data_IF_998188991520
#
_entry.id   IF_998188991520
#
_cell.length_a   1.000
_cell.length_b   1.000
_cell.length_c   1.000
_cell.angle_alpha   90.00
_cell.angle_beta   90.00
_cell.angle_gamma   90.00
#
_symmetry.space_group_name_H-M   'P 1'
#
loop_
_entity.id
_entity.type
_entity.pdbx_description
1 polymer ?
#
# COMPACT_ATOMS: atom_id res chain seq x y z
N UNK A 1 -0.43 -9.72 -18.99
CA UNK A 1 -1.10 -8.39 -19.57
C UNK A 1 0.03 -7.34 -19.54
N UNK A 2 -0.37 -6.06 -19.64
CA UNK A 2 0.99 -4.89 -20.20
C UNK A 2 0.62 -4.25 -18.66
N UNK A 3 1.37 -3.98 -17.66
CA UNK A 3 1.58 -3.38 -17.11
C UNK A 3 1.35 -1.62 -17.03
N UNK A 4 1.52 -1.51 -18.11
CA UNK A 4 1.45 -0.18 -18.93
C UNK A 4 -0.03 0.32 -19.70
N UNK A 5 -0.88 -0.06 -19.60
CA UNK A 5 -2.56 -0.63 -20.21
C UNK A 5 -3.30 -0.56 -19.51
N UNK A 6 -3.80 -0.23 -18.30
CA UNK A 6 -4.64 -0.50 -17.38
C UNK A 6 -5.75 0.46 -17.92
N UNK A 7 -7.33 -0.13 -17.93
CA UNK A 7 -8.38 0.34 -18.39
C UNK A 7 -9.05 1.06 -17.95
N UNK A 8 -9.16 0.47 -16.46
CA UNK A 8 -9.87 1.64 -15.28
C UNK A 8 -9.68 2.98 -15.48
N UNK A 9 -10.39 3.60 -14.69
CA UNK A 9 -10.59 4.52 -14.02
C UNK A 9 -9.99 5.28 -12.59
N UNK A 10 -8.76 5.02 -12.72
CA UNK A 10 -8.22 5.02 -11.05
C UNK A 10 -8.14 6.56 -10.55
N UNK A 11 -8.23 7.64 -11.39
CA UNK A 11 -8.39 8.95 -10.33
C UNK A 11 -6.45 9.48 -10.36
N UNK A 12 -6.39 10.52 -9.43
CA UNK A 12 -5.54 10.85 -9.09
C UNK A 12 -5.27 10.75 -7.60
N UNK A 13 -4.21 10.45 -6.97
CA UNK A 13 -4.14 10.15 -5.55
C UNK A 13 -3.70 12.07 -4.90
N UNK A 14 -4.58 11.90 -3.48
CA UNK A 14 -4.44 13.42 -3.06
C UNK A 14 -4.27 14.46 -3.75
N UNK A 15 -5.52 14.60 -4.47
CA UNK A 15 -6.09 15.62 -5.77
C UNK A 15 -5.13 17.11 -5.36
N UNK A 16 -5.47 17.19 -4.13
CA UNK A 16 -5.16 18.57 -3.75
C UNK A 16 -3.67 19.05 -3.71
N UNK A 17 -2.62 17.67 -3.24
CA UNK A 17 -1.42 18.31 -3.90
C UNK A 17 -0.79 18.46 -5.29
N UNK A 18 -1.03 17.98 -6.62
CA UNK A 18 -0.66 18.67 -7.25
C UNK A 18 -1.65 19.82 -7.78
N UNK A 19 -2.87 19.86 -7.40
CA UNK A 19 -3.42 21.21 -7.71
C UNK A 19 -2.55 22.49 -7.16
N UNK A 20 -2.20 22.35 -5.71
CA UNK A 20 -1.20 23.11 -5.31
C UNK A 20 0.01 23.34 -5.73
N UNK A 21 0.78 22.33 -6.30
CA UNK A 21 2.04 22.29 -7.18
C UNK A 21 1.67 23.36 -8.23
N UNK A 22 0.12 22.98 -9.16
CA UNK A 22 -0.10 24.12 -10.54
C UNK A 22 -0.58 25.25 -9.84
N UNK A 23 -0.76 25.59 -8.71
CA UNK A 23 -0.87 26.75 -8.13
C UNK A 23 0.00 27.87 -8.17
N UNK A 24 0.69 26.98 -7.22
CA UNK A 24 2.01 27.55 -7.17
C UNK A 24 3.20 27.84 -8.37
N UNK A 25 2.90 26.94 -9.46
CA UNK A 25 3.70 27.45 -10.45
C UNK A 25 2.75 28.55 -11.14
N UNK A 26 1.23 28.63 -10.88
CA UNK A 26 1.30 29.89 -12.06
C UNK A 26 0.98 31.18 -11.37
N UNK A 27 1.20 31.09 -9.70
CA UNK A 27 1.63 32.40 -8.87
C UNK A 27 3.34 32.89 -9.36
N UNK A 28 4.12 31.93 -9.67
CA UNK A 28 5.52 31.94 -9.85
C UNK A 28 5.05 32.83 -11.22
N UNK A 29 4.53 32.39 -12.46
CA UNK A 29 4.81 32.79 -13.80
C UNK A 29 4.04 34.87 -13.49
N UNK A 30 2.46 33.96 -12.88
CA UNK A 30 2.48 35.64 -12.44
C UNK A 30 2.96 37.20 -12.45
N UNK A 31 4.13 36.36 -11.01
CA UNK A 31 5.30 37.25 -10.40
C UNK A 31 5.59 37.68 -11.69
N UNK A 32 6.26 36.41 -11.82
CA UNK A 32 7.53 37.06 -13.35
C UNK A 32 6.41 38.15 -14.24
N UNK A 33 5.64 37.80 -15.14
CA UNK A 33 4.95 38.67 -15.72
C UNK A 33 4.52 40.19 -15.26
N UNK A 34 3.64 40.51 -13.99
CA UNK A 34 3.77 41.58 -13.65
C UNK A 34 4.05 42.31 -12.71
N UNK A 35 5.22 41.31 -11.82
CA UNK A 35 5.89 42.14 -10.94
C UNK A 35 7.26 42.10 -11.65
N UNK A 36 7.75 41.52 -12.75
CA UNK A 36 8.98 41.60 -13.55
C UNK A 36 10.16 40.75 -12.56
N UNK A 37 9.85 39.45 -11.69
CA UNK A 37 10.64 38.76 -10.84
C UNK A 37 11.01 37.72 -11.85
N UNK A 38 12.02 38.34 -12.53
CA UNK A 38 12.53 36.80 -13.50
C UNK A 38 13.69 36.46 -12.95
N UNK A 39 13.83 36.10 -11.74
CA UNK A 39 13.97 35.22 -10.84
C UNK A 39 13.61 33.85 -10.50
N UNK A 40 12.77 34.01 -10.67
CA UNK A 40 11.44 33.07 -10.44
C UNK A 40 11.46 31.64 -11.16
N UNK A 41 12.35 31.81 -12.86
CA UNK A 41 12.42 30.41 -13.53
C UNK A 41 13.13 29.61 -12.83
N UNK A 42 13.59 29.77 -12.35
CA UNK A 42 13.98 28.39 -11.34
C UNK A 42 13.38 27.51 -10.55
N UNK A 43 12.52 27.95 -9.73
CA UNK A 43 11.46 28.00 -8.55
C UNK A 43 10.35 27.33 -9.73
N UNK A 44 9.54 28.39 -11.18
CA UNK A 44 8.98 27.38 -11.84
C UNK A 44 9.39 26.07 -12.19
N UNK A 45 10.67 25.59 -13.00
CA UNK A 45 10.93 24.59 -13.66
C UNK A 45 10.96 23.77 -12.66
N UNK A 46 11.34 24.04 -10.77
CA UNK A 46 11.32 22.84 -9.98
C UNK A 46 10.02 22.55 -9.43
N UNK A 47 9.24 23.08 -9.33
CA UNK A 47 7.48 23.05 -9.14
C UNK A 47 7.31 22.02 -10.27
N UNK A 48 7.61 22.89 -11.34
CA UNK A 48 6.80 21.77 -12.90
C UNK A 48 7.09 20.54 -12.70
N UNK A 49 8.71 20.30 -12.66
CA UNK A 49 9.36 18.93 -12.69
C UNK A 49 8.68 17.73 -11.40
N UNK A 50 8.74 18.52 -10.03
CA UNK A 50 7.46 18.04 -8.78
C UNK A 50 6.71 17.38 -9.39
N UNK A 51 5.98 18.47 -9.79
CA UNK A 51 4.39 18.38 -10.31
C UNK A 51 4.12 16.83 -11.31
N UNK A 52 5.50 17.25 -12.49
CA UNK A 52 5.31 15.85 -13.13
C UNK A 52 5.40 14.43 -12.83
N UNK A 53 6.55 14.85 -11.82
CA UNK A 53 6.84 13.50 -10.94
C UNK A 53 5.82 12.94 -10.29
N UNK A 54 4.63 13.73 -9.74
CA UNK A 54 3.94 13.39 -8.91
C UNK A 54 2.93 12.84 -9.70
N UNK A 55 2.51 13.39 -10.30
CA UNK A 55 1.50 12.81 -11.65
C UNK A 55 1.94 11.57 -12.32
N UNK A 56 3.18 11.70 -12.68
CA UNK A 56 3.97 9.67 -13.03
C UNK A 56 3.23 8.95 -11.78
N UNK A 57 4.32 8.86 -10.72
CA UNK A 57 3.80 8.35 -9.88
C UNK A 57 2.45 7.91 -9.68
N UNK A 58 1.37 8.91 -9.75
CA UNK A 58 0.05 8.29 -9.53
C UNK A 58 -0.45 8.18 -10.49
N UNK A 59 -0.27 7.81 -11.33
CA UNK A 59 -0.74 7.47 -13.13
C UNK A 59 -0.28 6.26 -13.57
N UNK A 60 1.23 5.93 -13.19
CA UNK A 60 1.43 4.95 -13.45
C UNK A 60 2.77 4.55 -12.92
N UNK A 61 3.77 5.38 -12.19
CA UNK A 61 4.70 4.17 -11.64
C UNK A 61 3.83 3.30 -10.82
N UNK A 62 2.79 3.64 -9.55
CA UNK A 62 2.59 2.90 -8.93
C UNK A 62 2.18 1.54 -9.81
N UNK A 63 1.38 1.68 -10.78
CA UNK A 63 0.81 0.27 -11.36
C UNK A 63 2.09 -0.53 -11.97
N UNK A 64 3.31 -0.02 -12.23
CA UNK A 64 4.30 -0.67 -12.83
C UNK A 64 5.17 -1.03 -11.89
N UNK A 65 5.33 -0.16 -9.99
CA UNK A 65 6.04 -1.25 -9.07
C UNK A 65 5.12 -2.58 -8.65
N UNK A 66 3.87 -2.05 -8.38
CA UNK A 66 3.30 -2.97 -7.99
C UNK A 66 3.47 -4.64 -8.52
N UNK A 67 2.80 -4.01 -9.92
CA UNK A 67 2.97 -5.26 -10.79
C UNK A 67 4.50 -5.88 -10.82
N UNK A 68 5.58 -5.44 -10.94
CA UNK A 68 6.74 -6.23 -10.46
C UNK A 68 6.51 -7.08 -9.18
N UNK A 69 6.14 -5.71 -8.02
CA UNK A 69 5.98 -6.67 -6.72
C UNK A 69 5.07 -7.57 -6.70
N UNK A 70 4.20 -7.95 -7.35
CA UNK A 70 3.21 -8.72 -7.48
C UNK A 70 3.52 -10.36 -8.17
N UNK A 71 4.02 -10.07 -9.27
CA UNK A 71 4.32 -11.11 -10.19
C UNK A 71 6.01 -11.78 -9.71
N UNK A 72 6.91 -10.92 -8.75
CA UNK A 72 7.56 -11.87 -7.91
C UNK A 72 7.28 -12.40 -7.07
N UNK A 73 5.74 -12.70 -7.09
CA UNK A 73 5.49 -13.61 -5.54
C UNK A 73 4.98 -15.15 -5.99
N UNK A 74 5.49 -16.08 -5.57
CA UNK A 74 4.94 -17.45 -5.88
C UNK A 74 3.30 -17.77 -5.82
N UNK A 75 2.48 -17.25 -6.91
CA UNK A 75 1.50 -17.68 -6.98
C UNK A 75 0.85 -19.19 -7.37
N UNK A 76 -0.62 -19.39 -6.42
CA UNK A 76 -0.94 -21.02 -6.41
C UNK A 76 -1.83 -20.83 -7.43
N UNK A 77 -2.67 -19.33 -7.31
CA UNK A 77 -3.69 -19.03 -8.21
C UNK A 77 -5.30 -19.92 -7.00
N UNK A 78 -5.20 -19.72 -5.86
CA UNK A 78 -6.01 -20.04 -5.06
C UNK A 78 -6.21 -19.62 -4.06
N UNK A 79 -5.41 -18.13 -3.85
CA UNK A 79 -4.76 -17.49 -2.82
C UNK A 79 -6.02 -16.29 -2.39
N UNK A 80 -6.63 -16.32 -0.90
CA UNK A 80 -7.23 -15.03 -0.63
C UNK A 80 -6.36 -13.91 -0.18
N UNK A 81 -6.61 -13.07 -1.16
CA UNK A 81 -6.20 -11.48 -0.88
C UNK A 81 -6.94 -10.81 -0.50
N UNK A 82 -6.37 -10.22 0.62
CA UNK A 82 -6.99 -8.61 1.26
C UNK A 82 -6.40 -7.24 1.05
N UNK A 83 -7.11 -6.39 -0.06
CA UNK A 83 -6.19 -4.94 -0.24
C UNK A 83 -6.94 -3.87 1.24
N UNK A 84 -6.02 -3.67 1.96
CA UNK A 84 -6.75 -2.28 3.06
C UNK A 84 -6.67 -1.11 2.58
N UNK A 85 -7.04 -0.36 2.56
CA UNK A 85 -7.68 0.97 2.24
C UNK A 85 -7.33 0.47 0.45
N UNK A 86 -8.10 -0.38 -0.42
CA UNK A 86 -7.91 -0.55 -1.52
C UNK A 86 -8.11 0.64 -2.36
N UNK A 87 -8.69 1.82 -2.29
CA UNK A 87 -9.36 3.14 -2.64
C UNK A 87 -10.18 2.27 -4.23
N UNK A 88 -9.48 2.91 -5.62
CA UNK A 88 -10.35 2.62 -6.79
C UNK A 88 -10.04 1.28 -7.64
N UNK A 89 -8.98 0.48 -6.78
CA UNK A 89 -8.36 -0.63 -6.63
C UNK A 89 -7.31 -1.37 -7.78
N UNK A 90 -6.56 0.21 -7.52
CA UNK A 90 -5.05 0.09 -8.27
C UNK A 90 -4.20 -1.42 -7.84
N UNK A 91 -4.30 -1.59 -6.66
CA UNK A 91 -3.33 -2.86 -6.40
C UNK A 91 -4.37 -4.11 -6.24
N UNK A 92 -5.59 -4.25 -6.03
CA UNK A 92 -6.38 -5.07 -5.43
C UNK A 92 -6.97 -5.56 -7.04
N UNK A 93 -7.03 -5.19 -7.78
CA UNK A 93 -7.21 -5.62 -9.10
C UNK A 93 -6.23 -6.42 -10.12
N UNK A 94 -4.94 -6.03 -10.21
CA UNK A 94 -3.49 -6.33 -10.31
C UNK A 94 -3.72 -7.64 -9.55
N UNK A 95 -3.86 -7.95 -8.29
CA UNK A 95 -3.78 -9.17 -7.32
C UNK A 95 -5.04 -9.92 -7.90
N UNK A 96 -5.93 -9.50 -8.41
CA UNK A 96 -7.29 -10.69 -8.85
C UNK A 96 -7.19 -11.05 -9.99
N UNK A 97 -5.94 -10.28 -11.14
CA UNK A 97 -5.73 -11.44 -12.22
C UNK A 97 -4.61 -12.31 -11.82
N UNK A 98 -4.11 -12.36 -10.65
CA UNK A 98 -3.00 -13.29 -10.24
C UNK A 98 -4.02 -14.70 -9.67
N UNK A 99 -4.71 -14.51 -9.08
CA UNK A 99 -5.81 -15.53 -8.47
C UNK A 99 -7.09 -16.21 -8.97
N UNK A 100 -6.92 -17.09 -9.75
CA UNK A 100 -7.65 -17.97 -10.83
C UNK A 100 -9.10 -18.85 -10.19
N UNK A 101 -8.55 -19.30 -8.76
CA UNK A 101 -9.28 -19.93 -8.00
C UNK A 101 -9.83 -19.05 -6.98
N UNK A 102 -9.06 -18.12 -6.36
CA UNK A 102 -8.78 -17.39 -5.23
C UNK A 102 -9.54 -16.40 -5.47
N UNK A 103 -9.89 -15.42 -4.16
CA UNK A 103 -10.59 -13.94 -4.33
C UNK A 103 -9.52 -13.07 -3.99
N UNK A 104 -9.97 -12.07 -4.50
CA UNK A 104 -9.51 -10.37 -4.17
C UNK A 104 -10.38 -9.66 -3.30
N UNK A 105 -10.16 -9.82 -2.03
CA UNK A 105 -10.95 -8.70 -1.14
C UNK A 105 -10.53 -7.61 -0.92
N UNK A 106 -11.22 -6.19 -1.40
CA UNK A 106 -11.18 -5.07 -1.21
C UNK A 106 -11.54 -4.26 0.22
N UNK A 107 -10.98 -3.47 1.36
CA UNK A 107 -11.56 -2.44 2.12
C UNK A 107 -11.50 -1.11 1.84
N UNK A 108 -12.07 -0.60 2.08
CA UNK A 108 -11.97 1.07 2.05
C UNK A 108 -13.01 2.15 2.65
N UNK A 109 -12.97 2.84 3.43
CA UNK A 109 -13.67 3.95 3.81
C UNK A 109 -14.41 4.54 2.96
N UNK A 110 -13.90 4.94 1.58
CA UNK A 110 -14.28 5.80 0.39
C UNK A 110 -14.46 7.24 0.86
N UNK A 111 -13.01 7.55 1.05
CA UNK A 111 -12.34 8.83 1.38
C UNK A 111 -12.06 9.79 -0.15
N UNK A 112 -12.56 10.27 -0.60
CA UNK A 112 -12.48 11.10 -1.84
C UNK A 112 -11.73 12.39 -1.24
N UNK A 113 -11.22 12.65 -0.46
CA UNK A 113 -9.58 13.37 0.16
C UNK A 113 -8.62 12.64 -0.21
N UNK A 114 -8.43 11.27 0.01
CA UNK A 114 -7.26 10.29 -0.36
C UNK A 114 -6.77 10.38 -2.07
N UNK A 115 -8.08 10.38 -2.36
CA UNK A 115 -8.31 10.06 -3.94
C UNK A 115 -9.60 10.52 -4.70
N UNK A 116 -9.07 11.15 -5.50
CA UNK A 116 -10.24 11.39 -6.65
C UNK A 116 -11.50 10.60 -6.66
N UNK A 117 -12.19 11.21 -6.54
CA UNK A 117 -13.92 10.25 -6.91
C UNK A 117 -13.73 8.76 -6.02
N UNK A 118 -12.87 8.33 -4.85
CA UNK A 118 -12.87 7.23 -4.68
C UNK A 118 -14.36 6.58 -3.80
N UNK A 119 -15.17 5.55 -4.45
CA UNK A 119 -16.46 5.53 -4.02
C UNK A 119 -16.33 3.54 -4.54
N UNK A 120 -16.78 2.91 -4.07
CA UNK A 120 -17.32 1.45 -4.02
C UNK A 120 -17.33 1.18 -5.46
N UNK A 121 -18.22 1.64 -5.86
CA UNK A 121 -19.13 2.09 -7.21
C UNK A 121 -18.01 1.67 -8.35
N UNK A 122 -17.09 2.65 -8.33
CA UNK A 122 -16.22 3.39 -9.10
C UNK A 122 -15.40 1.95 -9.30
N UNK A 123 -14.50 1.39 -7.98
CA UNK A 123 -13.84 0.13 -8.07
C UNK A 123 -14.55 -0.95 -8.47
N UNK A 124 -15.47 -1.15 -8.40
CA UNK A 124 -16.61 -2.05 -8.67
C UNK A 124 -16.28 -1.98 -10.66
N UNK A 125 -16.73 -1.00 -11.33
CA UNK A 125 -17.06 -0.73 -12.17
C UNK A 125 -15.41 -0.99 -13.13
N UNK A 126 -14.25 -0.06 -12.17
CA UNK A 126 -12.87 -0.76 -12.55
C UNK A 126 -12.77 -2.51 -12.85
N UNK A 127 -13.29 -2.81 -11.66
CA UNK A 127 -13.18 -4.47 -12.07
C UNK A 127 -14.14 -5.06 -13.06
N UNK A 128 -15.13 -4.96 -13.57
CA UNK A 128 -15.54 -5.36 -14.61
C UNK A 128 -14.98 -4.71 -16.05
N UNK A 129 -14.25 -3.53 -16.15
CA UNK A 129 -13.45 -2.89 -16.93
C UNK A 129 -11.95 -3.47 -17.59
N UNK A 130 -11.40 -4.03 -16.21
CA UNK A 130 -10.36 -4.87 -16.33
C UNK A 130 -10.57 -6.33 -16.68
N UNK A 131 -11.51 -6.96 -16.01
CA UNK A 131 -12.55 -8.44 -16.25
C UNK A 131 -12.34 -9.19 -15.37
N UNK A 132 -11.77 -8.69 -14.24
CA UNK A 132 -11.55 -9.45 -12.78
C UNK A 132 -12.72 -9.41 -11.71
N UNK A 133 -13.86 -8.82 -12.25
CA UNK A 133 -14.88 -8.59 -11.54
C UNK A 133 -15.29 -9.89 -10.56
N UNK A 134 -15.49 -11.03 -11.22
CA UNK A 134 -15.72 -12.58 -11.02
C UNK A 134 -15.22 -13.17 -9.65
N UNK A 135 -13.52 -12.40 -9.03
CA UNK A 135 -12.89 -12.51 -8.54
C UNK A 135 -12.64 -11.43 -7.31
N UNK A 136 -13.53 -10.14 -7.54
CA UNK A 136 -13.36 -9.41 -6.65
C UNK A 136 -14.52 -9.23 -5.76
N UNK A 137 -14.23 -9.01 -4.45
CA UNK A 137 -15.32 -8.54 -3.36
C UNK A 137 -14.84 -7.18 -2.66
N UNK A 138 -15.86 -6.38 -2.44
CA UNK A 138 -15.62 -4.94 -1.79
C UNK A 138 -16.35 -4.84 -0.63
N UNK A 139 -16.15 -4.72 0.22
CA UNK A 139 -16.87 -4.08 1.51
C UNK A 139 -16.16 -2.39 2.01
N UNK A 140 -17.13 -2.17 3.12
CA UNK A 140 -16.70 -1.00 3.42
C UNK A 140 -16.45 -0.89 4.91
N UNK A 141 -15.26 -0.81 5.49
CA UNK A 141 -14.72 -1.26 6.54
C UNK A 141 -13.50 -0.06 6.67
N UNK A 142 -13.52 0.18 8.26
CA UNK A 142 -12.07 0.61 8.55
C UNK A 142 -10.71 -0.66 8.70
N UNK A 143 -10.07 -0.18 8.48
CA UNK A 143 -8.61 -0.73 8.42
C UNK A 143 -8.51 -1.98 10.01
N UNK A 144 -8.79 -0.45 10.72
CA UNK A 144 -8.88 -0.94 12.37
C UNK A 144 -9.69 -1.76 13.19
N UNK A 145 -10.50 -2.20 12.37
CA UNK A 145 -11.88 -3.32 12.70
C UNK A 145 -11.78 -4.09 11.38
N UNK A 146 -11.67 -4.95 11.11
CA UNK A 146 -12.05 -6.06 9.66
C UNK A 146 -12.94 -7.08 10.17
N UNK A 147 -13.79 -6.92 9.45
CA UNK A 147 -15.02 -7.62 9.80
C UNK A 147 -14.54 -9.13 8.90
N UNK A 148 -13.31 -9.93 9.15
CA UNK A 148 -13.21 -10.87 9.06
C UNK A 148 -12.63 -12.02 9.75
N UNK A 149 -12.64 -13.24 10.15
CA UNK A 149 -12.33 -13.90 10.89
C UNK A 149 -10.75 -13.86 10.92
N UNK A 150 -9.76 -14.78 12.06
CA UNK A 150 -8.29 -15.16 11.90
C UNK A 150 -8.20 -15.61 10.91
N UNK A 151 -7.09 -15.72 10.48
CA UNK A 151 -6.24 -16.62 9.34
C UNK A 151 -7.40 -16.75 8.04
N UNK A 152 -7.82 -15.96 7.64
CA UNK A 152 -8.85 -15.44 6.57
C UNK A 152 -8.07 -15.46 5.17
N UNK A 153 -7.02 -15.00 5.60
CA UNK A 153 -6.12 -14.53 4.06
C UNK A 153 -4.73 -15.24 3.68
N UNK A 154 -4.25 -15.32 2.79
CA UNK A 154 -2.76 -15.64 2.26
C UNK A 154 -2.05 -14.57 2.16
N UNK A 155 -2.55 -13.06 1.63
CA UNK A 155 -1.83 -12.31 1.34
C UNK A 155 -2.78 -10.82 1.69
N UNK A 156 -1.88 -10.33 2.18
CA UNK A 156 -2.21 -8.90 2.41
C UNK A 156 -1.16 -8.04 2.02
N UNK A 157 -1.99 -6.78 1.38
CA UNK A 157 -1.30 -5.77 0.45
C UNK A 157 -2.00 -4.30 1.02
N UNK A 158 -1.04 -3.32 0.99
CA UNK A 158 -2.06 -1.76 1.43
C UNK A 158 -0.61 -1.20 0.68
N UNK A 159 -1.52 0.00 0.41
CA UNK A 159 -0.42 1.00 -0.47
C UNK A 159 -1.05 2.36 -0.30
N UNK A 160 0.11 3.09 0.33
CA UNK A 160 -0.35 4.44 0.75
C UNK A 160 -1.70 5.00 0.93
N UNK A 161 -2.16 3.28 2.10
CA UNK A 161 -3.29 3.74 3.03
C UNK A 161 -3.63 4.71 4.70
N UNK A 162 -2.36 3.60 5.19
CA UNK A 162 -2.31 3.30 6.93
C UNK A 162 -2.27 4.38 7.43
N UNK A 163 -0.81 5.37 6.87
CA UNK A 163 -0.65 6.93 7.26
C UNK A 163 -1.38 7.43 7.21
N UNK A 164 -2.69 7.35 6.15
CA UNK A 164 -4.06 8.41 6.70
C UNK A 164 -4.63 8.55 8.29
N UNK A 165 -4.79 7.56 8.68
CA UNK A 165 -4.65 7.64 10.06
C UNK A 165 -4.34 7.89 11.14
N UNK A 166 -4.94 8.80 11.56
CA UNK A 166 -4.43 10.28 12.23
C UNK A 166 -3.63 10.13 13.65
N UNK A 167 -3.83 9.13 14.43
CA UNK A 167 -3.52 8.65 16.03
C UNK A 167 -2.20 7.32 15.62
N UNK A 168 -1.48 7.70 16.31
CA UNK A 168 -0.56 6.02 16.52
C UNK A 168 -0.95 5.14 16.32
N UNK A 169 -2.14 4.94 17.48
CA UNK A 169 -2.94 3.97 18.55
C UNK A 169 -3.76 3.14 17.68
N UNK A 170 -4.27 4.14 16.53
CA UNK A 170 -5.29 3.38 15.37
C UNK A 170 -4.08 2.71 14.40
N UNK A 171 -3.12 3.56 14.17
CA UNK A 171 -2.00 2.75 12.98
C UNK A 171 -1.67 1.27 13.60
N UNK A 172 -1.25 0.90 14.56
CA UNK A 172 -0.73 0.09 15.10
C UNK A 172 -1.98 -0.82 15.20
N UNK A 173 -3.36 -0.23 15.47
CA UNK A 173 -4.57 -1.35 15.65
C UNK A 173 -4.83 -1.86 14.33
N UNK A 174 -4.96 -1.32 13.34
CA UNK A 174 -4.86 -1.68 11.96
C UNK A 174 -3.72 -2.38 11.49
N UNK A 175 -2.69 -2.43 12.08
CA UNK A 175 -1.43 -3.64 11.91
C UNK A 175 -1.48 -4.97 12.65
N UNK A 176 -2.51 -4.90 13.69
CA UNK A 176 -2.65 -6.17 14.58
C UNK A 176 -4.18 -6.60 13.75
N UNK A 177 -4.93 -6.07 13.34
CA UNK A 177 -5.86 -6.16 12.26
C UNK A 177 -5.34 -7.55 11.16
N UNK A 178 -4.47 -6.16 10.33
CA UNK A 178 -3.59 -7.03 9.31
C UNK A 178 -2.93 -8.35 9.69
N UNK A 179 -2.46 -8.59 10.70
CA UNK A 179 -1.95 -9.47 11.14
C UNK A 179 -2.53 -10.68 11.94
N UNK A 180 -3.49 -10.25 12.32
CA UNK A 180 -4.63 -11.24 12.90
C UNK A 180 -5.54 -12.18 11.40
N UNK A 181 -5.76 -11.36 10.72
CA UNK A 181 -6.40 -11.96 10.03
C UNK A 181 -5.61 -12.78 8.64
N UNK A 182 -4.23 -12.42 8.53
CA UNK A 182 -3.62 -13.05 8.05
C UNK A 182 -3.11 -14.73 8.70
N UNK A 183 -3.52 -15.49 7.39
CA UNK A 183 -2.76 -17.08 7.78
C UNK A 183 -1.41 -17.20 8.02
N UNK A 184 -0.98 -18.08 8.84
CA UNK A 184 0.08 -18.56 9.10
C UNK A 184 0.85 -19.07 7.77
N UNK A 185 2.20 -18.81 7.81
CA UNK A 185 2.92 -19.02 6.23
C UNK A 185 2.26 -17.81 5.06
N UNK A 186 1.24 -16.95 5.39
CA UNK A 186 1.03 -16.38 4.57
C UNK A 186 1.50 -14.81 5.09
N UNK A 187 1.48 -13.85 4.08
CA UNK A 187 2.30 -12.42 3.47
C UNK A 187 1.61 -11.37 3.68
N UNK A 188 2.28 -10.26 4.15
CA UNK A 188 1.84 -8.50 4.18
C UNK A 188 2.78 -8.14 3.63
N UNK A 189 2.37 -7.45 2.79
CA UNK A 189 2.95 -6.32 1.80
C UNK A 189 2.41 -4.48 2.09
N UNK A 190 3.08 -3.86 2.94
CA UNK A 190 2.49 -2.60 2.88
C UNK A 190 3.89 -2.02 1.89
N UNK A 191 2.94 -0.96 1.06
CA UNK A 191 3.91 0.10 0.98
C UNK A 191 3.15 1.57 1.09
N UNK A 192 4.23 2.31 2.04
CA UNK A 192 3.79 4.00 2.42
C UNK A 192 4.83 4.89 2.43
N UNK A 193 4.36 5.56 2.59
CA UNK A 193 4.85 7.15 2.31
C UNK A 193 5.78 7.79 3.53
N UNK A 194 5.15 7.18 4.84
CA UNK A 194 5.15 7.87 6.08
C UNK A 194 4.88 7.03 7.12
N UNK A 195 5.36 6.92 8.25
CA UNK A 195 5.13 6.26 9.50
C UNK A 195 5.66 5.08 9.32
N UNK A 196 6.56 4.53 8.36
CA UNK A 196 6.92 2.72 8.38
C UNK A 196 7.84 2.92 9.67
N UNK A 197 7.80 3.29 10.12
CA UNK A 197 8.75 2.82 11.12
C UNK A 197 8.18 2.33 12.30
N UNK A 198 6.67 2.85 12.61
CA UNK A 198 5.74 2.62 13.48
C UNK A 198 5.30 1.11 13.17
N UNK A 199 5.07 0.91 11.90
CA UNK A 199 4.66 -0.18 11.24
C UNK A 199 5.42 -1.28 11.33
N UNK A 200 6.51 -1.23 11.06
CA UNK A 200 8.25 -2.31 11.25
C UNK A 200 8.05 -2.51 12.89
N UNK A 201 8.28 -1.36 13.67
CA UNK A 201 8.22 -1.70 15.43
C UNK A 201 7.05 -2.58 15.83
N UNK A 202 5.80 -2.68 15.10
CA UNK A 202 4.62 -3.05 15.75
C UNK A 202 4.78 -4.64 15.46
N UNK A 203 5.51 -4.91 13.89
CA UNK A 203 5.30 -5.93 13.05
C UNK A 203 6.52 -6.70 14.47
N UNK A 204 7.24 -5.98 14.53
CA UNK A 204 8.66 -6.70 15.03
C UNK A 204 8.32 -7.18 16.65
N UNK A 205 7.33 -6.36 17.35
CA UNK A 205 6.39 -6.96 19.04
C UNK A 205 5.96 -8.15 18.48
N UNK A 206 4.85 -8.25 17.45
CA UNK A 206 3.95 -9.53 16.67
C UNK A 206 5.42 -10.57 16.07
N UNK A 207 6.38 -10.84 16.37
CA UNK A 207 7.65 -11.55 16.21
C UNK A 207 7.81 -11.81 14.83
N UNK A 208 7.41 -10.95 13.92
CA UNK A 208 7.60 -11.00 12.41
C UNK A 208 8.83 -10.78 11.96
N UNK A 209 9.66 -11.31 11.19
CA UNK A 209 10.88 -10.81 10.12
C UNK A 209 10.54 -9.88 9.06
N UNK A 210 10.85 -8.73 9.75
CA UNK A 210 10.56 -7.43 8.79
C UNK A 210 11.34 -7.40 7.72
N UNK A 211 11.06 -7.17 6.50
CA UNK A 211 12.21 -6.79 5.27
C UNK A 211 11.81 -4.97 4.92
N UNK A 212 12.45 -4.19 4.66
CA UNK A 212 12.29 -2.92 4.27
C UNK A 212 12.65 -2.88 2.52
N UNK A 213 12.12 -2.26 1.83
CA UNK A 213 12.73 -2.01 0.32
C UNK A 213 12.25 -0.71 0.02
N UNK A 214 13.06 0.13 -0.32
CA UNK A 214 12.67 1.69 -1.21
C UNK A 214 12.25 1.14 -2.43
N UNK A 215 11.48 1.42 -2.94
CA UNK A 215 10.57 1.65 -3.75
C UNK A 215 11.12 2.22 -5.43
N UNK A 216 12.08 2.98 -5.25
CA UNK A 216 12.83 4.11 -5.91
C UNK A 216 11.80 5.25 -6.73
N UNK A 217 12.69 6.04 -7.64
CA UNK A 217 11.99 7.37 -8.08
C UNK A 217 10.72 7.22 -8.66
N UNK A 218 9.97 6.23 -9.30
CA UNK A 218 8.97 5.77 -9.86
C UNK A 218 7.58 5.77 -8.60
N UNK A 219 8.18 5.83 -7.57
CA UNK A 219 7.56 5.73 -6.34
C UNK A 219 7.60 7.29 -5.22
N UNK A 220 7.76 8.20 -5.99
CA UNK A 220 8.34 9.37 -5.42
C UNK A 220 7.18 10.07 -6.06
N UNK A 221 6.38 10.84 -4.56
CA UNK A 221 5.38 11.69 -4.48
C UNK A 221 6.08 12.93 -4.88
N UNK A 222 6.08 13.41 -5.65
CA UNK A 222 6.65 15.01 -5.69
C UNK A 222 7.90 15.02 -5.44
N UNK A 223 8.81 14.02 -4.92
CA UNK A 223 10.33 14.19 -4.74
C UNK A 223 10.57 12.92 -4.10
N UNK A 224 12.07 12.84 -3.99
CA UNK A 224 12.96 11.94 -3.27
C UNK A 224 12.64 11.59 -1.37
N UNK A 225 11.92 13.10 -0.85
CA UNK A 225 11.52 13.32 0.10
C UNK A 225 10.32 12.66 0.90
N UNK A 226 9.19 12.31 -0.03
CA UNK A 226 8.13 11.57 -0.07
C UNK A 226 8.34 10.58 -0.92
N UNK A 227 9.39 9.33 -0.56
CA UNK A 227 9.55 8.65 -1.06
C UNK A 227 8.69 7.12 -0.19
N UNK A 228 8.47 6.35 -1.62
CA UNK A 228 7.47 4.79 -0.90
C UNK A 228 8.60 4.13 -0.47
N UNK A 229 7.91 3.74 0.69
CA UNK A 229 8.95 2.08 1.03
C UNK A 229 7.57 1.02 1.30
N UNK A 230 8.34 0.19 0.78
CA UNK A 230 7.81 -1.25 0.99
C UNK A 230 8.43 -2.12 1.99
N UNK A 231 7.18 -2.67 3.19
CA UNK A 231 7.46 -3.26 4.17
C UNK A 231 7.30 -4.71 3.83
N UNK A 232 7.70 -5.81 3.88
CA UNK A 232 6.93 -7.09 3.56
C UNK A 232 7.58 -8.21 5.29
N UNK A 233 6.16 -8.21 5.21
CA UNK A 233 6.93 -10.09 6.45
C UNK A 233 5.93 -10.95 5.92
N UNK A 234 6.56 -12.19 7.02
CA UNK A 234 5.89 -13.79 6.57
C UNK A 234 5.58 -13.77 8.17
N UNK A 235 3.96 -14.57 8.18
CA UNK A 235 3.35 -14.68 9.24
C UNK A 235 4.23 -16.29 9.51
N UNK A 236 5.18 -16.50 11.14
CA UNK A 236 5.43 -17.78 11.07
C UNK A 236 4.42 -19.17 11.01
N UNK A 237 4.84 -20.34 10.85
CA UNK A 237 3.96 -21.01 10.78
C UNK A 237 3.97 -21.38 11.94
N UNK A 238 2.69 -22.08 12.42
CA UNK A 238 2.42 -22.57 14.00
C UNK A 238 3.42 -23.72 14.14
N UNK A 239 3.98 -24.29 13.84
CA UNK A 239 5.65 -25.50 14.28
C UNK A 239 6.59 -24.39 14.65
N UNK A 240 6.86 -23.20 13.84
CA UNK A 240 8.26 -22.55 14.27
C UNK A 240 7.39 -21.33 15.47
N UNK A 241 6.53 -21.40 15.27
CA UNK A 241 6.34 -20.18 16.42
C UNK A 241 5.68 -21.00 17.99
N UNK A 242 5.58 -22.16 17.82
CA UNK A 242 5.69 -22.78 19.02
C UNK A 242 7.06 -23.53 19.48
N UNK A 243 7.90 -23.62 18.35
CA UNK A 243 9.66 -23.52 18.97
C UNK A 243 10.40 -22.28 19.29
N UNK A 244 9.89 -21.40 18.79
CA UNK A 244 10.43 -20.39 19.74
C UNK A 244 9.64 -19.92 20.47
N UNK A 245 8.65 -20.25 21.41
CA UNK A 245 8.37 -20.13 22.53
C UNK A 245 8.59 -20.95 23.62
N UNK A 246 8.52 -21.95 23.16
CA UNK A 246 9.73 -23.20 23.80
C UNK A 246 10.36 -22.79 25.03
N UNK A 247 10.33 -22.49 26.13
CA UNK A 247 11.63 -22.39 27.44
C UNK A 247 12.40 -23.30 26.57
N UNK A 248 13.85 -22.68 26.96
CA UNK A 248 15.27 -23.21 26.66
C UNK A 248 15.68 -24.36 27.74
N UNK A 249 15.27 -25.53 27.49
CA UNK A 249 15.55 -26.32 28.25
C UNK A 249 16.83 -26.13 29.03
N UNK A 250 16.78 -26.05 30.81
CA UNK A 250 17.51 -25.68 31.41
C UNK A 250 18.37 -27.06 31.36
N UNK A 251 19.75 -27.13 30.88
CA UNK A 251 20.48 -28.15 31.19
C UNK A 251 20.57 -28.53 32.24
N UNK A 252 20.32 -29.72 32.67
CA UNK A 252 20.37 -30.62 33.72
C UNK A 252 21.76 -30.88 34.14
N UNK A 253 22.62 -29.76 34.90
CA UNK A 253 24.15 -30.24 35.17
C UNK A 253 24.20 -31.65 35.88
N UNK A 254 24.62 -32.67 35.54
CA UNK A 254 24.45 -33.98 36.18
C UNK A 254 26.11 -34.23 36.96
N UNK A 255 25.55 -33.44 37.89
CA UNK A 255 27.26 -34.05 39.24
C UNK A 255 27.11 -35.00 39.48
N UNK A 256 28.15 -35.75 38.44
CA UNK A 256 28.90 -36.85 39.31
C UNK A 256 29.40 -36.91 40.17
N UNK A 257 29.25 -37.59 41.34
CA UNK A 257 30.64 -38.15 42.19
C UNK A 257 31.93 -38.48 42.05
#
# INVERSE_FOLDING_TARGET
>A
MNAMHRKGHYGIDAPYVPGLMAFGVLICLGLMVFAHWNGLWITVLILFALLLLFLHTSLRGKFVVWHEVLDALPWRGDEDVLDIGCGRGAVLLMAAEHVSRGKAVGIDIWSSKDQSGNAMEVTWANAEIEGVAGRVELHTADMRELPFADASFDLLVSNVAIHNIGDPAGRQQAIDEAWRVLRPGGRLLIADIAKVGEYVERLQQLHADVVRRPLGWRMWWGGPWVSTTLISAEKPLLTEALSAAAPASAGVAGSAL
#
